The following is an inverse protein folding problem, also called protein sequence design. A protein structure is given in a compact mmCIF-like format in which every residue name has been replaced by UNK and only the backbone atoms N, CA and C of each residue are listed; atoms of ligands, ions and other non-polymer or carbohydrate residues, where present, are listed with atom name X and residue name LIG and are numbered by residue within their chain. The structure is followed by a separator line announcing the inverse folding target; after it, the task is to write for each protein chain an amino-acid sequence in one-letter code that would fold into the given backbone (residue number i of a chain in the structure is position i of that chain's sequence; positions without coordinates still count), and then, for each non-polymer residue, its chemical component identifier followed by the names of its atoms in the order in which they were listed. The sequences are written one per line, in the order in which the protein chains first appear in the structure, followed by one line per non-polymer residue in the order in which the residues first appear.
data_IF_140251238609
#
_entry.id   IF_140251238609
#
_cell.length_a   1.000
_cell.length_b   1.000
_cell.length_c   1.000
_cell.angle_alpha   90.00
_cell.angle_beta   90.00
_cell.angle_gamma   90.00
#
_symmetry.space_group_name_H-M   'P 1'
#
loop_
_entity.id
_entity.type
_entity.pdbx_description
1 polymer ?
#
# COMPACT_ATOMS: atom_id res chain seq x y z
N UNK A 1 18.81 -15.46 9.25
CA UNK A 1 18.76 -15.59 7.64
C UNK A 1 19.71 -14.26 7.31
N UNK A 2 19.96 -14.42 5.94
CA UNK A 2 20.50 -13.11 5.26
C UNK A 2 19.27 -12.21 5.18
N UNK A 3 19.48 -10.59 5.32
CA UNK A 3 18.42 -9.83 5.15
C UNK A 3 18.24 -9.72 3.99
N UNK A 4 16.68 -10.10 3.28
CA UNK A 4 16.18 -10.42 1.94
C UNK A 4 16.44 -8.53 1.67
N UNK A 5 17.59 -8.30 0.70
CA UNK A 5 17.78 -6.65 -0.05
C UNK A 5 16.82 -6.52 -0.66
N UNK A 6 15.97 -7.14 -1.04
CA UNK A 6 14.80 -7.12 -2.14
C UNK A 6 13.85 -6.52 -1.42
N UNK A 7 13.43 -7.58 0.19
CA UNK A 7 12.09 -7.05 0.97
C UNK A 7 12.64 -5.02 1.21
N UNK A 8 13.76 -4.95 1.74
CA UNK A 8 14.63 -3.40 1.71
C UNK A 8 14.14 -2.59 0.76
N UNK A 9 14.51 -2.98 -0.54
CA UNK A 9 14.46 -2.34 -2.01
C UNK A 9 12.95 -2.00 -2.19
N UNK A 10 12.43 -3.02 -1.83
CA UNK A 10 10.85 -2.89 -2.13
C UNK A 10 10.42 -1.40 -1.32
N UNK A 11 10.91 -1.46 -0.01
CA UNK A 11 9.90 -0.81 0.72
C UNK A 11 11.09 0.58 0.92
N UNK A 12 12.12 0.79 0.21
CA UNK A 12 12.37 2.24 -0.11
C UNK A 12 12.00 2.91 -1.10
N UNK A 13 11.64 1.96 -2.37
CA UNK A 13 10.67 2.21 -3.35
C UNK A 13 9.42 2.96 -2.90
N UNK A 14 8.77 2.63 -1.56
CA UNK A 14 7.60 2.99 -1.03
C UNK A 14 7.83 3.96 -0.17
N UNK A 15 8.96 4.81 -0.03
CA UNK A 15 9.34 5.54 1.24
C UNK A 15 9.16 7.00 0.22
N UNK A 16 10.04 6.63 -1.09
CA UNK A 16 10.09 7.39 -2.69
C UNK A 16 8.89 7.76 -2.70
N UNK A 17 8.08 6.43 -3.26
CA UNK A 17 6.77 7.40 -3.60
C UNK A 17 5.49 7.79 -2.00
N UNK A 18 5.62 8.00 -0.91
CA UNK A 18 5.26 8.45 -0.05
C UNK A 18 6.06 9.97 0.22
N UNK A 19 7.12 9.61 0.12
CA UNK A 19 8.00 11.19 -0.43
C UNK A 19 6.81 12.24 -1.32
N UNK A 20 6.88 11.39 -2.23
CA UNK A 20 6.25 12.10 -3.24
C UNK A 20 4.72 12.31 -3.59
N UNK A 21 4.14 11.80 -2.56
CA UNK A 21 2.65 11.35 -2.51
C UNK A 21 2.02 12.88 -1.20
N UNK A 22 3.08 13.31 -0.07
CA UNK A 22 2.77 14.24 0.95
C UNK A 22 3.34 15.52 -0.09
N UNK A 23 4.43 15.58 -1.12
CA UNK A 23 4.86 16.75 -1.59
C UNK A 23 3.38 17.29 -2.29
N UNK A 24 2.90 16.28 -2.91
CA UNK A 24 1.88 16.50 -4.31
C UNK A 24 0.67 17.20 -3.32
N UNK A 25 0.18 16.10 -2.09
CA UNK A 25 -0.43 16.58 -1.34
C UNK A 25 -0.41 18.46 -0.45
N UNK A 26 0.75 18.76 -0.37
CA UNK A 26 0.93 19.69 -0.23
C UNK A 26 1.36 21.16 -1.53
N UNK A 27 0.86 20.96 -2.36
CA UNK A 27 0.99 21.22 -3.77
C UNK A 27 -0.26 21.51 -4.08
N UNK A 28 -1.33 21.16 -3.27
CA UNK A 28 -2.70 20.56 -3.69
C UNK A 28 -3.26 19.94 -4.94
N UNK A 29 -1.81 18.91 -5.31
CA UNK A 29 -2.11 17.93 -6.51
C UNK A 29 -2.97 16.61 -6.13
N UNK A 30 -4.05 16.71 -5.26
CA UNK A 30 -4.34 15.71 -4.89
C UNK A 30 -4.90 14.45 -5.53
N UNK A 31 -5.16 14.64 -6.65
CA UNK A 31 -5.20 13.08 -7.29
C UNK A 31 -4.05 12.18 -7.76
N UNK A 32 -3.03 13.21 -7.69
CA UNK A 32 -1.68 12.45 -7.96
C UNK A 32 -0.78 12.17 -6.33
N UNK A 33 -1.56 12.94 -5.53
CA UNK A 33 -1.20 12.61 -4.34
C UNK A 33 -1.69 10.77 -3.66
N UNK A 34 -3.03 11.01 -4.12
CA UNK A 34 -3.77 9.77 -3.70
C UNK A 34 -2.77 8.56 -4.94
N UNK A 35 -2.83 8.66 -6.15
CA UNK A 35 -1.58 8.06 -7.45
C UNK A 35 -0.48 7.45 -6.29
N UNK A 36 -0.05 8.59 -5.73
CA UNK A 36 1.52 8.02 -5.31
C UNK A 36 1.28 7.43 -3.74
N UNK A 37 0.25 8.01 -3.29
CA UNK A 37 -0.06 7.32 -1.77
C UNK A 37 -0.37 5.34 -2.02
N UNK A 38 -1.08 5.24 -3.20
CA UNK A 38 -1.81 4.02 -3.70
C UNK A 38 -0.47 2.74 -3.90
N UNK A 39 0.38 3.56 -4.88
CA UNK A 39 1.91 3.08 -5.12
C UNK A 39 2.92 2.61 -3.74
N UNK A 40 3.32 3.30 -3.24
CA UNK A 40 3.38 3.65 -1.48
C UNK A 40 3.33 1.94 -1.01
N UNK A 41 1.32 2.27 -0.87
CA UNK A 41 1.20 1.18 -0.30
C UNK A 41 1.26 -0.02 -0.87
N UNK A 42 1.09 0.01 -2.35
CA UNK A 42 1.34 -1.52 -3.23
C UNK A 42 2.70 -2.02 -3.15
N UNK A 43 3.75 -1.39 -2.76
CA UNK A 43 5.21 -1.32 -2.84
C UNK A 43 5.42 -1.87 -1.53
N UNK A 44 4.86 -1.22 -0.68
CA UNK A 44 5.25 -1.86 1.18
C UNK A 44 4.67 -2.89 1.01
N UNK A 45 3.77 -3.37 0.64
CA UNK A 45 3.34 -4.86 0.71
C UNK A 45 4.07 -5.88 0.27
N UNK A 46 4.59 -5.70 -1.09
CA UNK A 46 5.41 -6.65 -1.67
C UNK A 46 6.54 -6.73 -0.80
N UNK A 47 6.81 -5.20 -0.15
CA UNK A 47 8.35 -5.68 1.11
C UNK A 47 7.83 -6.35 1.95
N UNK A 48 6.24 -5.87 2.42
CA UNK A 48 6.00 -7.16 3.59
C UNK A 48 6.04 -9.29 2.42
N UNK A 49 5.71 -9.36 1.67
CA UNK A 49 5.40 -10.85 0.96
C UNK A 49 7.19 -10.94 0.88
N UNK A 50 7.43 -10.31 0.32
CA UNK A 50 9.33 -10.47 0.19
C UNK A 50 9.82 -11.18 1.86
N UNK A 51 9.32 -9.73 2.96
CA UNK A 51 9.99 -10.68 4.33
C UNK A 51 9.29 -11.90 4.53
N UNK A 52 7.95 -12.16 4.20
CA UNK A 52 7.41 -13.53 4.44
C UNK A 52 8.21 -14.53 3.68
N UNK A 53 9.03 -14.21 2.95
CA UNK A 53 9.77 -15.62 1.99
C UNK A 53 9.48 -15.36 0.70
N UNK A 54 8.47 -14.45 -0.09
CA UNK A 54 7.70 -15.31 -1.18
C UNK A 54 7.89 -14.21 -1.98
N UNK A 55 7.76 -14.37 -3.26
CA UNK A 55 7.97 -13.47 -4.53
C UNK A 55 6.24 -13.10 -4.66
N UNK A 56 6.97 -11.44 -4.64
CA UNK A 56 5.53 -10.66 -5.16
C UNK A 56 5.10 -10.86 -6.83
N UNK A 57 3.75 -10.96 -6.63
CA UNK A 57 3.33 -10.89 -7.74
C UNK A 57 3.08 -9.44 -8.85
N UNK A 58 3.00 -9.32 -10.02
CA UNK A 58 3.23 -8.87 -10.85
C UNK A 58 1.09 -7.94 -10.88
N UNK A 59 0.94 -7.36 -9.90
CA UNK A 59 -0.79 -7.34 -9.38
C UNK A 59 -0.49 -5.75 -8.66
N UNK A 60 -1.90 -5.11 -8.79
CA UNK A 60 -2.06 -3.77 -8.30
C UNK A 60 -2.89 -4.27 -6.87
N UNK A 61 -3.17 -5.25 -6.68
CA UNK A 61 -4.12 -5.63 -5.42
C UNK A 61 -2.95 -6.99 -4.46
N UNK A 62 -1.49 -6.57 -4.13
CA UNK A 62 -1.22 -7.27 -3.00
C UNK A 62 -1.39 -7.97 -2.07
N UNK A 63 -2.43 -6.80 -1.46
CA UNK A 63 -3.76 -7.48 -0.57
C UNK A 63 -3.95 -8.73 -0.38
N UNK A 64 -4.85 -9.16 -1.40
CA UNK A 64 -5.00 -10.47 -1.97
C UNK A 64 -4.30 -11.32 -1.92
N UNK A 65 -2.73 -11.37 -2.10
CA UNK A 65 -1.84 -12.34 -2.26
C UNK A 65 -1.55 -12.03 -1.12
N UNK A 66 -1.30 -11.44 -0.06
CA UNK A 66 -1.09 -11.91 1.43
C UNK A 66 -2.10 -12.66 2.26
N UNK A 67 -3.16 -12.19 2.01
CA UNK A 67 -4.59 -13.35 2.43
C UNK A 67 -4.83 -14.28 2.16
N UNK A 68 -4.13 -14.78 1.05
CA UNK A 68 -3.77 -16.33 0.24
C UNK A 68 -3.09 -16.84 1.00
N UNK A 69 -1.77 -16.12 1.21
CA UNK A 69 -0.41 -16.60 1.79
C UNK A 69 -0.77 -16.96 3.62
N UNK A 70 -1.57 -15.96 4.13
CA UNK A 70 -2.38 -16.40 5.72
C UNK A 70 -3.08 -17.37 5.47
N UNK A 71 -4.15 -17.89 4.87
CA UNK A 71 -5.12 -18.56 4.76
C UNK A 71 -4.49 -20.06 4.37
N UNK A 72 -3.23 -20.01 3.71
CA UNK A 72 -2.84 -21.14 3.31
C UNK A 72 -1.70 -21.65 4.47
N UNK A 73 -2.19 -21.54 5.87
CA UNK A 73 -1.45 -22.07 6.92
C UNK A 73 -0.27 -21.73 7.27
N UNK A 74 0.73 -20.81 6.74
CA UNK A 74 2.48 -20.72 6.07
C UNK A 74 2.27 -19.80 7.82
N UNK A 75 1.60 -18.73 8.65
CA UNK A 75 1.67 -18.49 9.61
C UNK A 75 1.09 -18.96 11.17
N UNK A 76 1.12 -19.96 10.41
CA UNK A 76 0.77 -20.85 11.92
C UNK A 76 1.10 -20.41 12.98
N UNK A 77 0.72 -20.52 14.02
CA UNK A 77 1.30 -20.56 15.74
C UNK A 77 1.69 -18.53 15.65
N UNK A 78 1.23 -18.15 14.45
CA UNK A 78 2.38 -16.72 14.68
C UNK A 78 0.51 -15.50 14.59
N UNK A 79 -0.37 -15.99 15.89
CA UNK A 79 -1.50 -15.46 15.51
C UNK A 79 -1.22 -13.54 15.64
N UNK A 80 -0.53 -13.24 16.61
CA UNK A 80 -0.19 -11.53 16.76
C UNK A 80 0.15 -10.84 15.23
N UNK A 81 1.17 -11.97 14.76
CA UNK A 81 1.72 -11.22 13.34
C UNK A 81 0.32 -11.16 12.26
N UNK A 82 -0.68 -12.38 12.18
CA UNK A 82 -1.63 -12.24 11.21
C UNK A 82 -2.65 -11.26 11.53
N UNK A 83 -2.85 -10.76 12.81
CA UNK A 83 -3.28 -9.85 13.74
C UNK A 83 -3.26 -8.43 13.02
N UNK A 84 -2.06 -8.35 13.28
CA UNK A 84 -1.08 -6.77 12.46
C UNK A 84 -1.36 -6.80 11.16
N UNK A 85 -0.97 -7.66 10.32
CA UNK A 85 -1.04 -7.72 8.84
C UNK A 85 -2.39 -7.74 8.19
N UNK A 86 -3.45 -8.07 8.93
CA UNK A 86 -5.09 -8.05 9.15
C UNK A 86 -5.26 -6.46 8.59
N UNK A 87 -4.68 -5.90 9.77
CA UNK A 87 -5.10 -4.52 9.97
C UNK A 87 -4.89 -3.72 9.01
N UNK A 88 -3.02 -4.22 8.77
CA UNK A 88 -2.53 -3.44 7.58
C UNK A 88 -3.48 -3.80 6.38
N UNK A 89 -3.97 -4.76 5.96
CA UNK A 89 -4.51 -5.30 4.83
C UNK A 89 -5.62 -4.33 4.80
N UNK A 90 -6.26 -4.16 5.58
CA UNK A 90 -7.62 -3.16 5.88
C UNK A 90 -7.28 -1.75 5.53
N UNK A 91 -6.26 -1.11 5.50
CA UNK A 91 -5.85 0.09 5.20
C UNK A 91 -5.85 0.03 4.15
N UNK A 92 -5.09 -0.73 3.46
CA UNK A 92 -3.85 -0.96 2.46
C UNK A 92 -5.33 -1.19 0.97
N UNK A 93 -6.24 -1.85 1.43
CA UNK A 93 -7.40 -1.86 0.64
C UNK A 93 -7.84 -0.89 0.13
N UNK A 94 -8.69 -0.05 0.61
CA UNK A 94 -8.93 1.16 0.66
C UNK A 94 -7.93 2.14 -0.34
N UNK A 95 -6.80 2.39 -0.33
CA UNK A 95 -5.77 2.60 -1.00
C UNK A 95 -5.56 1.71 -2.55
N UNK A 96 -5.79 0.13 -2.62
CA UNK A 96 -5.63 -0.53 -3.84
C UNK A 96 -7.19 0.00 -4.45
N UNK A 97 -8.19 -0.02 -3.51
CA UNK A 97 -10.01 0.28 -4.36
C UNK A 97 -9.85 1.98 -5.34
N UNK A 98 -9.00 2.60 -4.97
CA UNK A 98 -8.43 3.97 -5.86
C UNK A 98 -8.19 3.87 -7.21
N UNK A 99 -7.22 2.27 -7.53
CA UNK A 99 -7.02 1.94 -8.70
C UNK A 99 -6.29 2.67 -9.82
N UNK A 100 -7.27 2.89 -10.85
CA UNK A 100 -6.76 4.05 -12.16
C UNK A 100 -8.09 5.38 -11.92
N UNK A 101 -8.66 5.71 -10.99
CA UNK A 101 -9.50 6.65 -10.48
C UNK A 101 -8.88 8.08 -10.21
N UNK A 102 -7.39 7.87 -9.55
CA UNK A 102 -6.93 9.04 -9.55
C UNK A 102 -5.98 9.55 -11.22
N UNK A 103 -5.95 8.24 -11.83
CA UNK A 103 -5.65 9.10 -13.16
C UNK A 103 -6.57 9.19 -14.27
N UNK A 104 -7.26 8.35 -14.30
CA UNK A 104 -8.59 8.28 -15.55
C UNK A 104 -9.76 8.82 -15.35
N UNK A 105 -9.96 9.19 -13.87
CA UNK A 105 -11.63 9.47 -13.02
C UNK A 105 -12.07 8.80 -13.28
N UNK A 106 -13.59 8.51 -12.59
CA UNK A 106 -14.73 8.12 -12.95
C UNK A 106 -15.10 7.40 -13.61
N UNK A 107 -15.42 6.62 -14.78
CA UNK A 107 -16.27 6.21 -16.02
C UNK A 107 -17.67 6.02 -15.48
N UNK A 108 -18.72 7.04 -15.88
CA UNK A 108 -20.28 6.17 -15.40
C UNK A 108 -21.26 6.65 -16.68
N UNK A 109 -22.22 6.44 -16.64
CA UNK A 109 -22.83 5.93 -18.27
C UNK A 109 -23.20 7.22 -18.77
N UNK A 110 -23.18 8.47 -18.51
CA UNK A 110 -23.14 9.27 -18.93
C UNK A 110 -21.86 10.31 -19.20
N UNK A 111 -20.68 10.31 -18.46
CA UNK A 111 -19.94 11.21 -18.42
C UNK A 111 -18.83 9.95 -17.42
N UNK A 112 -17.26 10.82 -17.40
CA UNK A 112 -16.03 10.58 -16.90
C UNK A 112 -16.09 11.68 -15.93
N UNK A 113 -16.06 11.25 -14.29
CA UNK A 113 -15.88 12.39 -13.62
C UNK A 113 -13.98 12.43 -13.01
N UNK A 114 -13.72 13.82 -13.31
CA UNK A 114 -12.34 13.82 -13.49
C UNK A 114 -11.90 13.90 -11.63
N UNK A 115 -10.47 13.34 -11.57
CA UNK A 115 -9.96 13.12 -10.45
C UNK A 115 -9.89 14.59 -9.73
N UNK A 116 -9.47 15.79 -10.29
CA UNK A 116 -9.92 16.95 -9.25
C UNK A 116 -11.04 17.10 -8.96
N UNK A 117 -12.44 16.36 -8.95
CA UNK A 117 -14.34 16.35 -8.92
C UNK A 117 -14.29 15.27 -7.99
N UNK A 118 -13.08 14.60 -7.69
CA UNK A 118 -13.56 13.21 -7.09
C UNK A 118 -12.28 12.96 -5.43
N UNK A 119 -11.51 14.06 -5.54
CA UNK A 119 -10.91 13.98 -4.64
C UNK A 119 -9.98 15.63 -4.15
N UNK A 120 -10.59 15.76 -3.09
CA UNK A 120 -10.37 17.28 -2.08
C UNK A 120 -9.44 16.58 -1.32
N UNK A 121 -9.07 17.75 -0.52
CA UNK A 121 -8.10 17.74 0.58
C UNK A 121 -7.95 16.86 1.80
N UNK A 122 -9.39 16.78 2.25
CA UNK A 122 -9.78 15.96 3.33
C UNK A 122 -9.68 14.68 2.92
N UNK A 123 -10.46 13.87 2.17
CA UNK A 123 -10.16 12.27 0.99
C UNK A 123 -8.39 12.44 0.86
N UNK A 124 -8.22 13.25 0.79
CA UNK A 124 -6.52 12.90 -0.15
C UNK A 124 -5.83 12.84 1.58
N UNK A 125 -6.09 13.96 2.31
CA UNK A 125 -5.46 13.58 3.01
C UNK A 125 -5.78 11.78 4.24
N UNK A 126 -6.78 11.64 4.13
CA UNK A 126 -7.47 10.50 5.00
C UNK A 126 -6.63 9.39 3.95
N UNK A 127 -6.74 9.62 2.88
CA UNK A 127 -5.69 8.47 1.81
C UNK A 127 -4.59 8.42 2.03
N UNK A 128 -3.84 9.95 2.41
CA UNK A 128 -2.39 9.83 2.14
C UNK A 128 -2.02 9.52 4.44
N UNK A 129 -2.84 9.29 5.42
CA UNK A 129 -2.56 8.82 6.35
C UNK A 129 -2.64 7.34 6.53
N UNK A 130 -3.62 6.97 5.48
CA UNK A 130 -3.30 5.38 5.50
C UNK A 130 -2.25 4.72 4.71
N UNK A 131 -1.60 5.37 3.92
CA UNK A 131 -0.70 4.97 3.46
C UNK A 131 0.68 4.93 4.03
N UNK A 132 0.80 6.05 4.98
CA UNK A 132 1.73 6.42 6.39
C UNK A 132 1.69 4.96 7.21
N UNK A 133 -0.05 5.24 7.58
CA UNK A 133 0.12 3.69 8.36
C UNK A 133 0.54 2.40 7.83
N UNK A 134 0.33 1.97 6.59
CA UNK A 134 0.51 0.68 5.99
C UNK A 134 2.30 0.57 6.16
N UNK A 135 2.89 1.73 5.39
CA UNK A 135 4.46 1.88 4.94
C UNK A 135 4.97 1.81 6.54
N UNK A 136 4.61 2.35 7.67
CA UNK A 136 5.14 2.68 9.04
C UNK A 136 5.33 0.59 9.66
N UNK A 137 3.74 0.41 9.70
CA UNK A 137 3.26 -1.10 10.22
C UNK A 137 4.11 -2.29 9.23
N UNK A 138 4.32 -2.17 8.12
CA UNK A 138 5.55 -2.72 7.40
C UNK A 138 6.76 -2.68 7.66
N UNK A 139 7.88 -1.43 7.67
CA UNK A 139 8.60 -0.97 8.04
C UNK A 139 9.28 -1.52 9.45
N UNK A 140 8.10 -1.83 10.34
CA UNK A 140 8.14 -2.33 11.63
C UNK A 140 8.25 -3.74 11.68
N UNK A 141 7.69 -4.62 11.08
CA UNK A 141 7.90 -5.97 11.02
C UNK A 141 8.64 -6.06 10.29
N UNK A 142 9.68 -5.72 9.24
CA UNK A 142 10.52 -5.93 8.98
C UNK A 142 11.78 -6.03 9.28
N UNK A 143 11.67 -4.71 10.42
CA UNK A 143 12.79 -4.64 11.40
C UNK A 143 12.48 -5.82 12.53
N UNK A 144 11.45 -6.57 13.07
CA UNK A 144 11.23 -7.28 13.21
C UNK A 144 11.66 -8.90 13.34
N UNK A 145 11.43 -8.87 11.73
CA UNK A 145 11.88 -10.51 10.99
C UNK A 145 13.09 -10.53 10.63
N UNK A 146 14.13 -11.20 11.58
CA UNK A 146 15.22 -11.70 11.07
C UNK A 146 15.43 -11.52 9.34
N UNK A 147 15.37 -10.55 8.96
CA UNK A 147 15.61 -11.31 7.29
C UNK A 147 17.01 -11.83 7.32
#
# INVERSE_FOLDING_TARGET
MVKSSKAWDWLSMAEDDLRDARRDYEYESFASSVNHAELACQKALKALIVALGYEPLKTHKPSIQIKTIITGGLLEGRRELIDRIGRIISYAMTLEDQGTIPRYGWETINRIIKPLEIYDKEKTKSLLENAEYVFSKVKEILGEIDC
#
